data_IF_322163582480
#
_entry.id   IF_322163582480
#
_cell.length_a   1.000
_cell.length_b   1.000
_cell.length_c   1.000
_cell.angle_alpha   90.00
_cell.angle_beta   90.00
_cell.angle_gamma   90.00
#
_symmetry.space_group_name_H-M   'P 1'
#
loop_
_entity.id
_entity.type
_entity.pdbx_description
1 polymer ?
#
# COMPACT_ATOMS: atom_id res chain seq x y z
N UNK A 1 -10.90 -1.42 -8.14
CA UNK A 1 -10.65 -2.56 -6.97
C UNK A 1 -9.93 -1.92 -6.09
N UNK A 2 -10.14 -2.14 -5.04
CA UNK A 2 -9.66 -1.65 -3.46
C UNK A 2 -8.44 -3.07 -3.09
N UNK A 3 -7.32 -2.37 -2.76
CA UNK A 3 -5.77 -2.67 -2.17
C UNK A 3 -5.55 -2.33 -0.99
N UNK A 4 -5.96 -3.30 0.38
CA UNK A 4 -4.72 -2.81 1.61
C UNK A 4 -3.59 -3.13 1.24
N UNK A 5 -2.86 -2.85 1.23
CA UNK A 5 -1.39 -2.73 1.35
C UNK A 5 -0.57 -2.44 2.89
N UNK A 6 0.20 -3.91 3.12
CA UNK A 6 0.64 -3.35 4.73
C UNK A 6 2.51 -3.70 4.51
N UNK A 7 3.45 -3.03 5.27
CA UNK A 7 4.96 -3.42 5.05
C UNK A 7 5.29 -3.69 6.26
N UNK A 8 6.21 -4.01 6.54
CA UNK A 8 7.38 -3.60 8.02
C UNK A 8 8.86 -3.79 7.15
N UNK A 9 9.61 -2.62 7.85
CA UNK A 9 11.23 -2.62 6.83
C UNK A 9 11.75 -3.65 8.03
N UNK A 10 12.81 -3.85 6.82
CA UNK A 10 13.71 -4.68 7.75
C UNK A 10 14.50 -4.02 8.58
N UNK A 11 14.99 -4.68 9.85
CA UNK A 11 15.33 -4.13 11.26
C UNK A 11 16.72 -3.36 10.82
N UNK A 12 17.65 -3.33 10.07
CA UNK A 12 18.64 -3.21 9.60
C UNK A 12 18.49 -2.06 8.65
N UNK A 13 17.43 -1.99 7.86
CA UNK A 13 17.10 -0.77 7.19
C UNK A 13 16.27 0.49 7.88
N UNK A 14 15.78 0.64 8.69
CA UNK A 14 14.61 1.16 9.66
C UNK A 14 15.23 2.94 8.85
N UNK A 15 16.32 3.15 9.41
CA UNK A 15 17.03 4.91 9.52
C UNK A 15 17.16 4.84 8.10
N UNK A 16 17.55 4.21 7.49
CA UNK A 16 17.93 4.43 5.88
C UNK A 16 16.72 4.94 5.22
N UNK A 17 15.43 3.89 5.38
CA UNK A 17 14.49 3.89 4.90
C UNK A 17 13.87 5.08 5.34
N UNK A 18 13.30 5.51 6.20
CA UNK A 18 13.34 6.74 7.08
C UNK A 18 13.27 7.82 6.47
N UNK A 19 15.13 7.63 6.32
CA UNK A 19 15.82 9.14 5.82
C UNK A 19 15.37 9.51 4.24
N UNK A 20 15.32 8.45 3.51
CA UNK A 20 15.56 8.32 2.08
C UNK A 20 14.08 8.64 1.74
N UNK A 21 13.07 7.82 2.32
CA UNK A 21 11.51 8.30 2.12
C UNK A 21 11.52 9.70 2.92
N UNK A 22 11.87 10.31 4.19
CA UNK A 22 11.45 11.73 4.32
C UNK A 22 12.43 12.53 3.12
N UNK A 23 12.67 12.09 2.51
CA UNK A 23 13.71 13.54 1.72
C UNK A 23 12.72 12.85 0.00
N UNK A 24 11.90 12.79 -0.15
CA UNK A 24 10.94 12.74 -1.34
C UNK A 24 9.74 13.49 -1.33
N UNK A 25 9.87 14.22 -2.19
CA UNK A 25 8.89 15.46 -2.67
C UNK A 25 7.37 14.47 -2.64
N UNK A 26 6.20 15.24 -2.94
CA UNK A 26 4.90 14.85 -3.75
C UNK A 26 5.19 14.27 -5.42
N UNK A 27 5.95 14.83 -5.87
CA UNK A 27 6.48 14.34 -7.34
C UNK A 27 6.99 13.02 -7.32
N UNK A 28 8.04 13.10 -6.15
CA UNK A 28 8.85 11.79 -6.58
C UNK A 28 7.61 10.26 -5.89
N UNK A 29 7.11 10.84 -4.67
CA UNK A 29 5.90 10.10 -4.14
C UNK A 29 5.03 9.75 -5.66
N UNK A 30 4.37 10.67 -6.19
CA UNK A 30 4.01 9.91 -7.25
C UNK A 30 4.77 9.11 -8.46
N UNK A 31 5.37 9.46 -8.70
CA UNK A 31 6.59 8.92 -9.96
C UNK A 31 7.16 7.54 -9.31
N UNK A 32 6.95 7.36 -8.13
CA UNK A 32 7.31 5.94 -7.39
C UNK A 32 5.93 5.31 -7.91
N UNK A 33 4.95 5.42 -7.03
CA UNK A 33 3.36 4.93 -7.10
C UNK A 33 2.85 4.76 -8.61
N UNK A 34 3.11 5.74 -10.03
CA UNK A 34 3.02 5.63 -11.10
C UNK A 34 1.34 5.93 -10.61
N UNK A 35 0.93 6.34 -12.52
CA UNK A 35 -0.48 7.20 -12.40
C UNK A 35 -1.55 6.48 -12.56
N UNK A 36 -1.48 4.79 -12.35
CA UNK A 36 -2.70 4.00 -12.32
C UNK A 36 -3.23 3.99 -10.82
N UNK A 37 -2.74 4.31 -10.01
CA UNK A 37 -3.18 4.36 -8.56
C UNK A 37 -3.78 5.84 -8.01
N UNK A 38 -4.96 5.24 -7.58
CA UNK A 38 -5.43 6.42 -6.55
C UNK A 38 -5.16 6.23 -4.93
N UNK A 39 -4.47 6.67 -4.09
CA UNK A 39 -3.88 6.58 -2.86
C UNK A 39 -5.46 7.03 -2.10
N UNK A 40 -5.84 6.49 -1.56
CA UNK A 40 -6.76 6.70 -0.36
C UNK A 40 -6.62 7.44 1.13
N UNK A 41 -5.15 6.66 1.21
CA UNK A 41 -4.50 7.13 2.73
C UNK A 41 -3.53 6.30 2.77
N UNK A 42 -2.63 6.66 3.64
CA UNK A 42 -0.93 5.88 3.98
C UNK A 42 -0.62 6.35 5.56
N UNK A 43 -0.38 5.31 6.04
CA UNK A 43 -0.10 5.72 7.42
C UNK A 43 1.17 4.61 7.86
N UNK A 44 1.95 5.12 9.21
CA UNK A 44 3.15 4.67 9.41
C UNK A 44 3.40 5.22 11.03
N UNK A 45 3.82 3.40 11.63
CA UNK A 45 3.50 3.30 12.73
C UNK A 45 5.57 3.35 12.81
N UNK A 46 6.14 4.66 13.54
CA UNK A 46 7.59 4.71 12.81
C UNK A 46 8.24 3.92 14.13
N UNK A 47 8.03 3.61 15.35
CA UNK A 47 8.33 2.64 16.56
C UNK A 47 8.46 1.48 15.81
N UNK A 48 7.48 0.76 15.64
CA UNK A 48 7.82 -0.42 14.61
C UNK A 48 8.39 -0.41 13.04
N UNK A 49 8.19 0.63 12.79
CA UNK A 49 9.02 0.53 11.41
C UNK A 49 8.05 -0.23 10.20
N UNK A 50 6.66 -0.46 10.60
CA UNK A 50 5.77 -0.51 9.50
C UNK A 50 4.96 0.37 9.63
N UNK A 51 3.60 -0.16 8.62
CA UNK A 51 2.44 0.83 7.91
C UNK A 51 1.54 0.11 7.32
N UNK A 52 0.72 1.05 6.81
CA UNK A 52 -0.33 0.19 5.40
C UNK A 52 -0.70 1.92 4.97
N UNK A 53 -1.29 1.27 3.55
CA UNK A 53 -2.19 2.09 2.76
C UNK A 53 -3.09 1.88 2.13
N UNK A 54 -4.24 2.35 2.08
CA UNK A 54 -5.17 2.05 1.05
C UNK A 54 -5.55 2.69 -0.20
N UNK A 55 -5.56 1.83 -1.16
CA UNK A 55 -5.35 2.41 -2.87
C UNK A 55 -5.98 1.64 -3.67
N UNK A 56 -6.71 2.52 -4.97
CA UNK A 56 -7.42 2.05 -5.69
C UNK A 56 -6.80 2.03 -6.99
N UNK A 57 -6.99 0.72 -7.70
CA UNK A 57 -6.93 0.94 -8.94
C UNK A 57 -7.84 -0.40 -10.11
N UNK A 58 -7.84 -0.53 -11.21
CA UNK A 58 -7.93 -1.37 -12.13
C UNK A 58 -7.07 -2.19 -12.86
N UNK A 59 -6.06 -1.80 -12.58
CA UNK A 59 -4.65 -3.01 -12.85
C UNK A 59 -3.81 -3.34 -11.76
N UNK A 60 -3.88 -4.45 -11.16
CA UNK A 60 -3.95 -5.28 -10.08
C UNK A 60 -2.12 -5.23 -10.32
N UNK A 61 -1.76 -5.10 -11.14
CA UNK A 61 -0.04 -5.45 -12.09
C UNK A 61 0.46 -4.12 -11.23
N UNK A 62 -0.39 -2.67 -11.30
CA UNK A 62 0.27 -1.35 -10.74
C UNK A 62 0.97 -1.25 -9.77
N UNK A 63 -0.17 -2.29 -8.39
CA UNK A 63 -0.03 -1.91 -6.72
C UNK A 63 1.57 -2.68 -6.92
N UNK A 64 1.34 -3.78 -7.31
CA UNK A 64 2.82 -5.05 -7.61
C UNK A 64 3.66 -4.40 -8.33
N UNK A 65 3.72 -3.39 -9.08
CA UNK A 65 5.11 -2.56 -9.22
C UNK A 65 5.46 -1.66 -8.46
N UNK A 66 4.39 -0.73 -8.17
CA UNK A 66 4.94 0.23 -6.69
C UNK A 66 5.68 -0.91 -5.62
N UNK A 67 4.97 -1.70 -5.11
CA UNK A 67 5.90 -2.49 -4.22
C UNK A 67 7.30 -3.28 -4.14
N UNK A 68 7.13 -3.13 -5.41
CA UNK A 68 8.52 -4.09 -5.53
C UNK A 68 9.68 -3.07 -5.82
N UNK A 69 9.46 -1.43 -5.97
CA UNK A 69 10.41 -0.42 -5.39
C UNK A 69 10.77 -0.66 -4.55
N UNK A 70 10.37 -1.38 -3.37
CA UNK A 70 10.46 -1.20 -1.94
C UNK A 70 10.71 -2.80 -1.39
N UNK A 71 10.38 -3.78 -2.06
CA UNK A 71 10.73 -5.06 -1.33
C UNK A 71 12.20 -5.40 -1.21
N UNK A 72 13.09 -4.84 -1.45
CA UNK A 72 14.44 -5.06 -0.78
C UNK A 72 14.78 -4.39 0.44
N UNK A 73 13.71 -3.56 0.83
CA UNK A 73 13.47 -2.94 2.12
C UNK A 73 12.65 -3.21 3.21
N UNK A 74 11.66 -3.95 2.68
CA UNK A 74 10.23 -4.58 3.45
C UNK A 74 9.98 -5.56 3.28
N UNK A 75 9.54 -6.36 3.82
CA UNK A 75 8.43 -7.34 3.73
C UNK A 75 6.85 -6.49 3.97
N UNK A 76 5.85 -7.11 2.68
CA UNK A 76 4.94 -6.49 2.03
C UNK A 76 3.81 -7.26 2.13
N UNK A 77 2.90 -7.60 2.03
CA UNK A 77 1.28 -8.19 2.05
C UNK A 77 0.55 -7.14 0.64
N UNK A 78 -0.11 -7.34 -0.06
CA UNK A 78 -1.05 -6.99 -1.01
C UNK A 78 -2.07 -7.81 -0.87
N UNK A 79 -3.14 -7.02 -0.29
CA UNK A 79 -4.66 -7.78 0.28
C UNK A 79 -5.92 -6.87 -1.03
N UNK A 80 -6.46 -7.59 -1.75
CA UNK A 80 -7.92 -6.98 -2.39
C UNK A 80 -8.86 -6.95 -1.05
N UNK A 81 -9.53 -5.53 -1.05
CA UNK A 81 -10.47 -5.47 0.11
C UNK A 81 -11.50 -5.48 -0.54
N UNK A 82 -12.58 -5.12 0.04
CA UNK A 82 -14.00 -4.65 -0.11
C UNK A 82 -14.50 -3.20 0.92
N UNK A 83 -15.35 -2.24 0.56
CA UNK A 83 -15.64 -1.01 0.94
C UNK A 83 -17.68 -1.88 2.03
N UNK A 84 -17.80 -1.37 2.55
CA UNK A 84 -18.81 -1.47 2.87
C UNK A 84 -20.08 -1.95 2.73
N UNK A 85 -20.38 -1.33 1.41
CA UNK A 85 -21.45 -1.59 0.23
C UNK A 85 -21.35 -2.71 -0.46
N UNK A 86 -19.57 -3.15 -0.84
CA UNK A 86 -19.67 -4.12 -1.26
C UNK A 86 -19.29 -5.76 -0.41
N UNK A 87 -18.94 -5.75 0.43
CA UNK A 87 -18.83 -6.87 1.31
C UNK A 87 -20.72 -6.90 1.82
N UNK A 88 -21.72 -5.93 1.97
CA UNK A 88 -23.09 -6.53 2.08
C UNK A 88 -23.79 -6.68 1.09
N UNK A 89 -23.19 -6.52 -0.08
CA UNK A 89 -23.95 -7.05 -1.62
C UNK A 89 -23.71 -8.64 -1.68
N UNK A 90 -22.09 -9.47 -1.69
CA UNK A 90 -21.71 -10.43 -1.27
C UNK A 90 -22.23 -11.33 -0.10
N UNK A 91 -22.49 -10.32 0.63
CA UNK A 91 -23.09 -11.16 1.82
C UNK A 91 -24.69 -11.53 1.50
N UNK A 92 -25.11 -10.43 1.35
CA UNK A 92 -27.15 -10.72 0.53
C UNK A 92 -26.18 -11.86 -0.34
N UNK A 93 -26.01 -12.03 -1.29
CA UNK A 93 -26.04 -12.94 -2.72
C UNK A 93 -25.83 -14.37 -1.90
N UNK A 94 -24.94 -14.18 -1.38
CA UNK A 94 -24.50 -15.42 -0.98
C UNK A 94 -25.19 -16.37 0.14
N UNK A 95 -26.00 -15.81 0.73
CA UNK A 95 -26.42 -16.44 2.58
C UNK A 95 -27.97 -16.13 2.04
N UNK A 96 -28.71 -14.91 0.90
CA UNK A 96 -29.73 -15.01 1.17
C UNK A 96 -30.74 -15.93 -0.11
#
# INVERSE_FOLDING_TARGET
MKFLVSWRVHEDERHNTLQAFSQMTSDDDKADMGDNIRLIGRWHDLVQFSGLAICETDDPSAVHKWILNWNNVIDAEVTPVLDDEETRAIGRQKFS
#
